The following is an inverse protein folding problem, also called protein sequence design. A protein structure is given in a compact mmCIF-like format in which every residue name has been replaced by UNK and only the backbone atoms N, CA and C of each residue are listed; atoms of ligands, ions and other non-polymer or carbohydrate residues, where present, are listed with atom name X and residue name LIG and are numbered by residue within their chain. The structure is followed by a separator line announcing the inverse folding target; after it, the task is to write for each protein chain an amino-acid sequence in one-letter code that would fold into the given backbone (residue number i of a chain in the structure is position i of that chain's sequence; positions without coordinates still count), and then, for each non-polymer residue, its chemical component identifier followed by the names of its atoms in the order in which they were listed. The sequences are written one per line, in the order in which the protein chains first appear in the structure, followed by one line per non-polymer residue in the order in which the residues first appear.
data_IF_868095130851
#
_entry.id   IF_868095130851
#
_cell.length_a   1.000
_cell.length_b   1.000
_cell.length_c   1.000
_cell.angle_alpha   90.00
_cell.angle_beta   90.00
_cell.angle_gamma   90.00
#
_symmetry.space_group_name_H-M   'P 1'
#
loop_
_entity.id
_entity.type
_entity.pdbx_description
1 polymer ?
#
# COMPACT_ATOMS: atom_id res chain seq x y z
N UNK A 1 -31.36 -33.32 -50.92
CA UNK A 1 -30.52 -33.69 -50.67
C UNK A 1 -29.41 -34.38 -50.80
N UNK A 2 -28.46 -33.55 -50.29
CA UNK A 2 -28.14 -33.27 -48.74
C UNK A 2 -27.75 -31.98 -48.24
N UNK A 3 -28.25 -31.48 -47.33
CA UNK A 3 -28.31 -30.51 -46.39
C UNK A 3 -26.39 -30.80 -45.67
N UNK A 4 -25.30 -29.83 -46.02
CA UNK A 4 -24.04 -29.72 -45.62
C UNK A 4 -24.48 -28.93 -44.88
N UNK A 5 -23.77 -28.50 -43.75
CA UNK A 5 -24.24 -27.56 -42.37
C UNK A 5 -23.17 -26.25 -43.05
N UNK A 6 -23.62 -24.98 -42.90
CA UNK A 6 -23.03 -23.83 -42.74
C UNK A 6 -22.46 -24.17 -41.24
N UNK A 7 -20.95 -24.03 -41.14
CA UNK A 7 -20.24 -24.12 -39.91
C UNK A 7 -19.94 -22.15 -39.62
N UNK A 8 -20.61 -21.97 -38.41
CA UNK A 8 -20.56 -20.32 -38.10
C UNK A 8 -19.07 -20.79 -38.06
N UNK A 9 -18.21 -20.19 -38.36
CA UNK A 9 -16.77 -19.28 -37.93
C UNK A 9 -16.76 -18.82 -36.70
N UNK A 10 -16.49 -19.67 -35.52
CA UNK A 10 -16.68 -19.34 -34.14
C UNK A 10 -15.55 -18.29 -33.97
N UNK A 11 -16.21 -16.75 -34.18
CA UNK A 11 -15.49 -15.23 -33.73
C UNK A 11 -15.16 -15.75 -32.70
N UNK A 12 -13.69 -16.25 -32.71
CA UNK A 12 -12.93 -16.22 -30.97
C UNK A 12 -12.77 -14.82 -31.17
N UNK A 13 -13.78 -14.14 -30.36
CA UNK A 13 -13.49 -12.66 -29.52
C UNK A 13 -12.42 -12.62 -28.67
N UNK A 14 -11.25 -12.82 -28.95
CA UNK A 14 -9.80 -12.82 -27.51
C UNK A 14 -10.89 -11.52 -26.60
N UNK A 15 -10.64 -12.37 -25.44
CA UNK A 15 -11.14 -11.31 -24.45
C UNK A 15 -10.15 -10.14 -24.31
N UNK A 16 -10.95 -8.84 -24.14
CA UNK A 16 -10.73 -8.06 -24.31
C UNK A 16 -9.16 -7.64 -23.65
N UNK A 17 -8.64 -7.35 -24.21
CA UNK A 17 -7.06 -6.44 -24.02
C UNK A 17 -7.65 -5.77 -22.60
N UNK A 18 -7.58 -6.39 -21.51
CA UNK A 18 -7.68 -5.75 -19.76
C UNK A 18 -6.68 -4.95 -19.54
N UNK A 19 -6.10 -3.58 -20.11
CA UNK A 19 -5.54 -2.46 -19.70
C UNK A 19 -4.56 -2.85 -18.59
N UNK A 20 -3.51 -3.27 -19.40
CA UNK A 20 -2.55 -3.89 -18.20
C UNK A 20 -2.47 -2.39 -17.67
N UNK A 21 -2.40 -2.06 -16.50
CA UNK A 21 -1.63 -1.19 -15.57
C UNK A 21 0.06 -1.38 -15.81
N UNK A 22 0.40 -0.27 -16.25
CA UNK A 22 2.19 -0.81 -16.75
C UNK A 22 2.89 -1.58 -15.30
N UNK A 23 3.72 -2.10 -15.63
CA UNK A 23 4.36 -2.66 -14.06
C UNK A 23 5.15 -1.58 -13.70
N UNK A 24 5.11 -2.03 -12.43
CA UNK A 24 5.89 -0.71 -11.73
C UNK A 24 7.20 -0.63 -11.60
N UNK A 25 7.78 0.62 -11.89
CA UNK A 25 9.41 1.01 -12.16
C UNK A 25 9.92 -0.03 -10.90
N UNK A 26 10.99 -0.07 -11.22
CA UNK A 26 12.20 -0.63 -9.86
C UNK A 26 11.85 0.58 -9.03
N UNK A 27 12.45 2.28 -9.04
CA UNK A 27 12.11 3.31 -8.33
C UNK A 27 10.94 3.25 -7.73
N UNK A 28 9.75 2.56 -7.78
CA UNK A 28 8.20 2.38 -7.39
C UNK A 28 8.35 1.46 -6.43
N UNK A 29 9.00 -0.02 -6.89
CA UNK A 29 9.00 -0.81 -5.72
C UNK A 29 10.52 -0.66 -4.50
N UNK A 30 10.97 0.11 -4.96
CA UNK A 30 12.46 -0.15 -3.96
C UNK A 30 11.81 1.06 -3.31
N UNK A 31 10.89 2.06 -3.49
CA UNK A 31 10.47 3.47 -2.38
C UNK A 31 9.10 2.09 -1.49
N UNK A 32 8.41 1.22 -2.11
CA UNK A 32 7.43 0.63 -1.20
C UNK A 32 8.05 -0.39 -0.18
N UNK A 33 9.28 -1.16 -0.79
CA UNK A 33 9.86 -1.52 0.31
C UNK A 33 10.68 -0.72 1.23
N UNK A 34 11.17 0.19 0.92
CA UNK A 34 11.87 1.40 1.57
C UNK A 34 10.82 1.52 2.63
N UNK A 35 9.82 2.25 2.42
CA UNK A 35 8.70 2.53 3.13
C UNK A 35 8.33 1.17 4.19
N UNK A 36 8.10 0.06 4.01
CA UNK A 36 7.53 -1.18 4.71
C UNK A 36 8.85 -0.85 5.89
N UNK A 37 10.00 -1.43 5.37
CA UNK A 37 11.08 -1.17 6.35
C UNK A 37 10.79 0.19 7.62
N UNK A 38 10.88 1.09 7.02
CA UNK A 38 10.90 2.23 7.76
C UNK A 38 9.21 2.50 8.85
N UNK A 39 8.33 1.61 8.23
CA UNK A 39 6.94 1.48 8.91
C UNK A 39 6.62 0.39 9.98
N UNK A 40 7.86 -0.76 9.93
CA UNK A 40 8.25 -1.78 10.82
C UNK A 40 9.58 -1.02 12.45
N UNK A 41 10.32 -0.51 11.78
CA UNK A 41 11.07 -0.09 12.66
C UNK A 41 10.40 0.93 13.87
N UNK A 42 9.61 1.91 12.63
CA UNK A 42 9.03 2.87 13.71
C UNK A 42 7.71 1.66 14.84
N UNK A 43 7.02 0.93 14.02
CA UNK A 43 6.09 -0.16 14.81
C UNK A 43 7.17 -0.26 16.23
N UNK A 44 7.94 -1.15 15.87
CA UNK A 44 8.95 -1.77 17.09
C UNK A 44 9.85 -0.98 17.77
N UNK A 45 9.47 0.65 17.39
CA UNK A 45 10.03 1.73 18.62
C UNK A 45 8.84 2.23 19.24
N UNK A 46 7.83 1.95 18.81
CA UNK A 46 6.74 2.96 19.67
C UNK A 46 6.80 4.29 19.08
N UNK A 47 6.81 4.57 17.49
CA UNK A 47 6.57 5.66 16.99
C UNK A 47 7.62 6.72 17.50
N UNK A 48 8.73 6.18 18.06
CA UNK A 48 9.80 7.20 18.54
C UNK A 48 10.78 6.94 17.40
N UNK A 49 11.10 8.03 16.74
CA UNK A 49 11.87 8.57 15.19
C UNK A 49 13.23 8.47 15.55
N UNK A 50 14.21 8.96 16.66
CA UNK A 50 15.27 8.51 17.20
C UNK A 50 15.69 7.12 17.40
N UNK A 51 15.17 6.15 18.07
CA UNK A 51 15.03 5.02 17.87
C UNK A 51 15.05 4.19 16.89
N UNK A 52 13.54 4.02 15.63
CA UNK A 52 13.47 3.57 15.25
C UNK A 52 14.76 3.88 13.70
N UNK A 53 15.65 5.18 13.81
CA UNK A 53 16.62 5.50 12.98
C UNK A 53 17.71 4.91 13.53
N UNK A 54 17.84 4.04 14.94
CA UNK A 54 19.18 3.83 15.61
C UNK A 54 18.66 2.41 15.01
N UNK A 55 17.60 1.82 14.90
CA UNK A 55 17.33 0.38 14.38
C UNK A 55 17.75 0.34 12.75
N UNK A 56 17.03 0.90 11.91
CA UNK A 56 18.31 1.74 11.00
C UNK A 56 19.11 1.61 10.49
N UNK A 57 20.36 1.80 11.36
CA UNK A 57 21.40 2.88 11.08
C UNK A 57 21.63 3.92 10.27
N UNK A 58 20.84 4.63 10.70
CA UNK A 58 20.77 5.94 10.16
C UNK A 58 20.56 6.97 11.05
N UNK A 59 20.77 8.38 10.55
CA UNK A 59 20.78 9.49 11.27
C UNK A 59 18.99 9.38 11.79
N UNK A 60 18.27 10.74 12.56
CA UNK A 60 17.45 10.69 12.72
C UNK A 60 16.90 11.83 11.56
N UNK A 61 17.84 12.56 11.21
CA UNK A 61 17.16 13.65 10.03
C UNK A 61 17.64 13.15 8.98
N UNK A 62 17.72 12.06 8.45
CA UNK A 62 17.82 11.22 7.40
C UNK A 62 16.37 10.07 6.97
N UNK A 63 16.08 9.83 8.43
CA UNK A 63 14.61 9.25 8.57
C UNK A 63 13.69 10.21 8.53
N UNK A 64 13.40 11.41 9.01
CA UNK A 64 12.82 12.45 8.53
C UNK A 64 12.42 12.65 7.62
N UNK A 65 13.74 12.97 6.48
CA UNK A 65 13.22 13.17 5.39
C UNK A 65 12.59 12.23 4.47
N UNK A 66 13.26 11.04 4.65
CA UNK A 66 12.53 9.50 4.40
C UNK A 66 10.95 9.61 4.39
N UNK A 67 10.90 9.74 5.34
CA UNK A 67 9.38 9.77 5.98
C UNK A 67 8.00 10.99 5.15
N UNK A 68 9.15 12.00 5.06
CA UNK A 68 8.02 13.06 4.27
C UNK A 68 8.32 12.83 2.79
N UNK A 69 9.05 12.35 2.25
CA UNK A 69 9.54 12.27 1.10
C UNK A 69 8.19 10.68 0.49
N UNK A 70 7.75 10.07 1.73
CA UNK A 70 6.85 8.83 1.16
C UNK A 70 5.88 8.98 2.29
N UNK A 71 5.64 9.88 2.51
CA UNK A 71 4.57 10.34 2.84
C UNK A 71 3.94 9.70 4.50
N UNK A 72 5.10 9.34 5.22
CA UNK A 72 4.85 8.71 6.23
C UNK A 72 4.75 9.06 7.29
N UNK A 73 2.77 9.13 8.17
CA UNK A 73 2.80 10.23 9.04
C UNK A 73 2.15 8.99 10.01
N UNK A 74 2.23 9.70 11.71
CA UNK A 74 2.00 9.19 12.73
C UNK A 74 0.10 9.56 12.30
N UNK A 75 -0.67 8.25 12.14
CA UNK A 75 -2.56 8.52 12.18
C UNK A 75 -2.59 9.01 13.80
N UNK A 76 -3.36 10.43 14.38
CA UNK A 76 -3.40 10.75 15.31
C UNK A 76 -4.67 9.70 15.67
N UNK A 77 -4.06 9.09 16.45
CA UNK A 77 -5.47 7.65 17.13
C UNK A 77 -6.76 8.77 17.11
N UNK A 78 -8.22 9.10 16.45
CA UNK A 78 -9.30 9.61 16.76
C UNK A 78 -9.79 8.60 17.89
N UNK A 79 -9.17 8.62 19.19
CA UNK A 79 -9.93 7.75 20.26
C UNK A 79 -11.46 8.07 20.20
N UNK A 80 -12.38 6.82 20.02
CA UNK A 80 -13.69 6.79 19.90
C UNK A 80 -14.11 7.35 21.12
N UNK A 81 -14.71 8.79 20.53
CA UNK A 81 -15.72 9.27 21.63
C UNK A 81 -16.47 8.15 22.31
N UNK A 82 -15.57 8.07 23.83
CA UNK A 82 -16.53 7.35 24.73
C UNK A 82 -17.84 7.34 24.79
N UNK A 83 -18.77 6.72 23.85
CA UNK A 83 -20.65 7.07 24.70
C UNK A 83 -21.09 6.65 25.22
N UNK A 84 -20.02 6.60 26.43
CA UNK A 84 -20.75 5.87 27.70
C UNK A 84 -20.81 7.11 28.71
N UNK A 85 -21.50 7.46 28.36
CA UNK A 85 -21.78 8.70 29.64
C UNK A 85 -23.88 9.22 29.57
N UNK A 86 -23.86 8.12 29.39
CA UNK A 86 -25.81 7.62 29.35
C UNK A 86 -26.32 6.53 30.28
N UNK A 87 -25.71 6.13 31.06
CA UNK A 87 -26.60 5.52 32.32
C UNK A 87 -26.05 6.31 33.81
N UNK A 88 -26.89 7.17 34.38
CA UNK A 88 -26.76 7.47 35.74
C UNK A 88 -28.13 8.15 35.86
N UNK A 89 -29.42 7.52 36.25
CA UNK A 89 -30.18 7.28 37.10
C UNK A 89 -30.25 8.41 38.08
#
# INVERSE_FOLDING_TARGET
MYLETARPESRMTAPGETGGAPAPSLKTLMAEYERSLILDALDASGWHQRRAAARLGILPTTLLEKMKRLGIRRARAVEPRSTLDLTRS
#
